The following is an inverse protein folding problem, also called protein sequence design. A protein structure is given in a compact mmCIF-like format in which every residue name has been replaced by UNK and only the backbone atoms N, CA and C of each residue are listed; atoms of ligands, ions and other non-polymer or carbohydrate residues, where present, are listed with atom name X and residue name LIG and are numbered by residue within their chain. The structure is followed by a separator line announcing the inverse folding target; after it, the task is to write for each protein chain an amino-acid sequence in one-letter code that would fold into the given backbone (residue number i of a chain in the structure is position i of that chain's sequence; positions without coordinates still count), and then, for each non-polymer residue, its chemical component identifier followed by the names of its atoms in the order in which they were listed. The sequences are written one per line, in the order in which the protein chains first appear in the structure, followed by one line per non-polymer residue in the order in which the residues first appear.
data_IF_800006907055
#
_entry.id   IF_800006907055
#
_cell.length_a   1.000
_cell.length_b   1.000
_cell.length_c   1.000
_cell.angle_alpha   90.00
_cell.angle_beta   90.00
_cell.angle_gamma   90.00
#
_symmetry.space_group_name_H-M   'P 1'
#
loop_
_entity.id
_entity.type
_entity.pdbx_description
1 polymer ?
#
# COMPACT_ATOMS: atom_id res chain seq x y z
N UNK A 1 28.54 -0.80 1.75
CA UNK A 1 27.24 -0.36 1.45
C UNK A 1 26.70 0.89 1.95
N UNK A 2 28.03 1.65 2.80
CA UNK A 2 27.98 2.49 3.91
C UNK A 2 27.30 3.85 2.94
N UNK A 3 27.77 3.85 1.93
CA UNK A 3 27.42 5.71 1.54
C UNK A 3 25.85 5.71 0.76
N UNK A 4 24.97 4.05 0.81
CA UNK A 4 23.61 4.04 0.57
C UNK A 4 23.04 4.42 1.61
N UNK A 5 23.43 3.66 2.83
CA UNK A 5 22.79 3.72 3.55
C UNK A 5 22.92 5.01 4.91
N UNK A 6 23.77 5.58 4.20
CA UNK A 6 23.40 7.10 4.90
C UNK A 6 23.14 7.89 3.95
N UNK A 7 22.85 7.85 2.78
CA UNK A 7 21.78 8.47 1.89
C UNK A 7 22.36 9.30 0.95
N UNK A 8 24.22 8.94 0.99
CA UNK A 8 25.25 9.96 0.40
C UNK A 8 25.02 9.67 -1.07
N UNK A 9 24.48 8.38 -1.39
CA UNK A 9 24.40 7.89 -3.10
C UNK A 9 22.77 7.50 -3.45
N UNK A 10 22.28 7.69 -4.25
CA UNK A 10 21.32 7.20 -4.73
C UNK A 10 21.21 5.72 -5.56
N UNK A 11 20.18 4.55 -4.93
CA UNK A 11 20.27 3.39 -5.86
C UNK A 11 19.97 3.06 -6.93
N UNK A 12 20.73 2.33 -7.95
CA UNK A 12 20.04 2.17 -9.19
C UNK A 12 18.66 1.27 -8.70
N UNK A 13 17.81 0.98 -9.99
CA UNK A 13 16.38 0.21 -9.70
C UNK A 13 17.01 -1.27 -9.36
N UNK A 14 17.49 -1.76 -10.54
CA UNK A 14 18.84 -3.03 -9.86
C UNK A 14 19.06 -3.66 -8.80
N UNK A 15 19.95 -2.42 -8.46
CA UNK A 15 20.66 -2.86 -7.03
C UNK A 15 18.97 -2.67 -5.71
N UNK A 16 17.98 -1.72 -6.38
CA UNK A 16 17.30 -1.97 -5.22
C UNK A 16 16.32 -3.38 -5.05
N UNK A 17 16.24 -4.31 -6.71
CA UNK A 17 15.67 -5.44 -6.64
C UNK A 17 16.30 -6.76 -5.90
N UNK A 18 17.69 -6.24 -6.20
CA UNK A 18 18.90 -7.36 -5.18
C UNK A 18 19.15 -6.99 -4.08
N UNK A 19 18.66 -6.17 -3.71
CA UNK A 19 18.92 -5.98 -2.06
C UNK A 19 17.29 -6.48 -1.63
N UNK A 20 16.01 -6.34 -2.41
CA UNK A 20 14.93 -6.70 -1.66
C UNK A 20 15.14 -8.37 -1.29
N UNK A 21 15.46 -8.57 -2.68
CA UNK A 21 15.45 -10.38 -2.80
C UNK A 21 16.43 -10.77 -2.20
N UNK A 22 17.63 -10.11 -1.68
CA UNK A 22 18.48 -11.05 -0.78
C UNK A 22 18.02 -10.51 1.02
N UNK A 23 17.30 -9.92 1.22
CA UNK A 23 16.91 -9.37 2.29
C UNK A 23 15.19 -10.33 2.58
N UNK A 24 14.78 -11.14 1.55
CA UNK A 24 13.39 -11.99 1.38
C UNK A 24 12.43 -11.24 2.04
N UNK A 25 12.42 -9.32 1.62
CA UNK A 25 11.17 -8.51 1.86
C UNK A 25 10.60 -7.77 0.24
N UNK A 26 9.72 -7.06 -0.03
CA UNK A 26 9.12 -6.63 -1.26
C UNK A 26 9.76 -5.36 -1.01
N UNK A 27 9.63 -5.01 -2.64
CA UNK A 27 9.77 -3.08 -2.61
C UNK A 27 9.12 -2.16 -2.18
N UNK A 28 7.54 -2.82 -2.28
CA UNK A 28 6.43 -2.04 -1.35
C UNK A 28 7.17 -1.49 0.32
N UNK A 29 7.06 -3.03 0.90
CA UNK A 29 8.24 -2.55 2.45
C UNK A 29 9.26 -2.01 2.19
N UNK A 30 10.12 -2.04 1.41
CA UNK A 30 11.56 -0.93 1.53
C UNK A 30 10.64 0.07 1.73
N UNK A 31 9.85 0.56 0.95
CA UNK A 31 9.25 2.14 0.66
C UNK A 31 7.82 2.67 1.76
N UNK A 32 8.18 1.63 2.62
CA UNK A 32 6.44 1.78 3.31
C UNK A 32 6.46 3.15 4.53
N UNK A 33 8.17 3.65 4.48
CA UNK A 33 7.94 4.76 5.78
C UNK A 33 8.03 6.03 4.70
N UNK A 34 8.96 6.06 3.37
CA UNK A 34 9.19 6.81 2.55
C UNK A 34 7.64 7.00 1.67
N UNK A 35 6.50 6.46 1.76
CA UNK A 35 5.22 6.57 1.18
C UNK A 35 4.26 6.67 2.11
N UNK A 36 4.18 8.40 2.04
CA UNK A 36 3.03 8.47 3.28
C UNK A 36 1.54 7.66 3.15
N UNK A 37 0.72 7.42 4.14
CA UNK A 37 -0.52 7.49 3.53
C UNK A 37 -0.96 8.48 3.19
N UNK A 38 -1.43 9.05 2.30
CA UNK A 38 -2.25 10.12 1.64
C UNK A 38 -3.40 9.21 1.28
N UNK A 39 -4.06 10.21 1.11
CA UNK A 39 -5.60 10.03 0.58
C UNK A 39 -5.68 9.04 -1.04
N UNK A 40 -5.01 9.83 -1.73
CA UNK A 40 -4.47 9.77 -2.77
C UNK A 40 -3.74 8.28 -3.15
N UNK A 41 -3.09 7.80 -2.23
CA UNK A 41 -2.49 6.10 -1.82
C UNK A 41 -3.20 5.03 -1.57
N UNK A 42 -4.42 5.62 -0.88
CA UNK A 42 -4.93 4.84 -0.26
C UNK A 42 -6.28 4.59 -1.23
N UNK A 43 -6.65 5.48 -2.18
CA UNK A 43 -7.65 5.43 -3.13
C UNK A 43 -7.13 4.77 -4.54
N UNK A 44 -5.54 4.90 -4.73
CA UNK A 44 -5.09 4.05 -5.34
C UNK A 44 -4.95 2.65 -5.30
N UNK A 45 -5.08 2.16 -4.04
CA UNK A 45 -5.36 0.72 -3.90
C UNK A 45 -6.78 -0.01 -3.82
N UNK A 46 -7.93 1.10 -3.50
CA UNK A 46 -9.14 0.78 -3.97
C UNK A 46 -9.20 0.14 -5.10
N UNK A 47 -8.98 1.09 -5.85
CA UNK A 47 -8.30 0.99 -7.36
C UNK A 47 -8.14 -0.27 -7.65
N UNK A 48 -7.12 -0.28 -7.39
CA UNK A 48 -6.19 -1.42 -8.13
C UNK A 48 -6.82 -3.13 -7.54
N UNK A 49 -7.26 -3.11 -6.31
CA UNK A 49 -8.13 -4.58 -5.98
C UNK A 49 -9.69 -4.16 -6.43
N UNK A 50 -10.19 -3.37 -6.75
CA UNK A 50 -11.42 -3.33 -7.61
C UNK A 50 -11.50 -3.67 -9.00
N UNK A 51 -10.25 -3.23 -9.38
CA UNK A 51 -9.81 -3.49 -11.15
C UNK A 51 -9.90 -4.60 -11.67
N UNK A 52 -10.62 -4.90 -12.39
CA UNK A 52 -11.18 -6.37 -13.30
C UNK A 52 -12.62 -6.91 -12.43
N UNK A 53 -12.39 -6.67 -11.30
CA UNK A 53 -13.93 -7.36 -10.54
C UNK A 53 -15.23 -6.86 -11.22
N UNK A 54 -16.24 -8.60 -11.65
CA UNK A 54 -17.40 -7.71 -11.27
C UNK A 54 -18.28 -6.98 -10.81
N UNK A 55 -19.32 -6.60 -11.47
CA UNK A 55 -20.07 -5.11 -10.73
C UNK A 55 -20.42 -5.94 -9.42
N UNK A 56 -21.24 -6.79 -9.46
CA UNK A 56 -21.59 -7.68 -8.14
C UNK A 56 -20.64 -7.49 -6.72
N UNK A 57 -19.51 -7.85 -7.64
CA UNK A 57 -18.33 -7.47 -6.45
C UNK A 57 -17.75 -6.99 -5.89
N UNK A 58 -18.01 -5.63 -6.62
CA UNK A 58 -17.15 -4.31 -5.94
C UNK A 58 -18.83 -3.79 -5.35
N UNK A 59 -20.18 -4.22 -5.85
CA UNK A 59 -20.77 -3.74 -4.77
C UNK A 59 -21.22 -4.33 -3.19
N UNK A 60 -20.71 -5.27 -3.66
CA UNK A 60 -20.48 -6.37 -2.20
C UNK A 60 -19.38 -5.83 -1.26
N UNK A 61 -18.38 -6.14 -2.11
CA UNK A 61 -17.26 -4.72 -1.16
C UNK A 61 -17.21 -3.12 -0.42
N UNK A 62 -18.30 -2.17 -1.39
CA UNK A 62 -18.89 -1.84 -1.07
C UNK A 62 -19.75 -1.73 0.38
N UNK A 63 -20.72 -2.04 0.07
CA UNK A 63 -21.61 -3.04 1.08
C UNK A 63 -20.55 -3.66 2.67
N UNK A 64 -19.50 -4.35 2.44
CA UNK A 64 -18.87 -4.45 3.63
C UNK A 64 -18.41 -3.78 3.99
N UNK A 65 -17.64 -2.51 3.14
CA UNK A 65 -17.14 -1.08 3.88
C UNK A 65 -18.04 -0.62 4.68
N UNK A 66 -19.15 -0.18 4.21
CA UNK A 66 -20.02 0.22 4.72
C UNK A 66 -20.85 -0.09 6.34
N UNK A 67 -20.71 -1.52 6.11
CA UNK A 67 -20.79 -2.06 7.39
C UNK A 67 -20.13 -2.39 8.66
N UNK A 68 -18.67 -2.60 8.27
CA UNK A 68 -17.33 -1.93 8.85
C UNK A 68 -17.70 -0.65 9.52
N UNK A 69 -17.46 0.37 8.80
CA UNK A 69 -17.74 1.79 8.95
C UNK A 69 -19.28 2.04 9.91
N UNK A 70 -19.98 1.49 9.74
CA UNK A 70 -20.92 1.65 10.59
C UNK A 70 -21.09 1.29 12.28
N UNK A 71 -20.22 0.31 12.53
CA UNK A 71 -19.77 0.34 13.98
C UNK A 71 -18.84 1.18 13.96
N UNK A 72 -18.27 1.78 13.45
CA UNK A 72 -17.46 3.43 14.39
C UNK A 72 -18.41 5.06 14.51
N UNK A 73 -19.33 4.32 13.73
CA UNK A 73 -20.26 5.56 13.79
C UNK A 73 -21.52 5.21 15.28
N UNK A 74 -21.16 3.95 15.25
CA UNK A 74 -22.26 3.56 16.80
C UNK A 74 -21.63 4.06 18.19
N UNK A 75 -20.03 4.35 17.90
CA UNK A 75 -19.37 4.18 19.12
C UNK A 75 -19.17 5.89 19.57
N UNK A 76 -19.71 6.52 18.82
CA UNK A 76 -19.51 8.05 18.50
C UNK A 76 -20.87 8.58 19.34
N UNK A 77 -21.74 7.92 19.85
CA UNK A 77 -22.54 8.36 20.77
C UNK A 77 -22.82 7.80 21.76
#
# INVERSE_FOLDING_TARGET
MGAIERGERSLTLDTLVRLVNRLGVTVDYMLSDSVTDSDANIIAQFRQITDRQPLERKQMAINVLRTIFSYFDKDAV
#
